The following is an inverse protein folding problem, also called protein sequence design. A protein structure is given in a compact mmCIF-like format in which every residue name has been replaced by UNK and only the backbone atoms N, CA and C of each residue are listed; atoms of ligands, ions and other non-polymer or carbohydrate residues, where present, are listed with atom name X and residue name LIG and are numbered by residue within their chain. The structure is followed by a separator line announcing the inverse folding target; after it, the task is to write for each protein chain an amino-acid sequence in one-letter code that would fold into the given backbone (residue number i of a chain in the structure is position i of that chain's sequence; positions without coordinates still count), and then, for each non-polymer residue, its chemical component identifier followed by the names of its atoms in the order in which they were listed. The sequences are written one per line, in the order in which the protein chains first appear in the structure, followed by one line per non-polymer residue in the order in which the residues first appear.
data_IF_912209536355
#
_entry.id   IF_912209536355
#
_cell.length_a   1.000
_cell.length_b   1.000
_cell.length_c   1.000
_cell.angle_alpha   90.00
_cell.angle_beta   90.00
_cell.angle_gamma   90.00
#
_symmetry.space_group_name_H-M   'P 1'
#
loop_
_entity.id
_entity.type
_entity.pdbx_description
1 polymer ?
#
# COMPACT_ATOMS: atom_id res chain seq x y z
N UNK A 1 -1.30 11.25 20.61
CA UNK A 1 -1.18 11.90 19.56
C UNK A 1 -1.20 10.61 18.52
N UNK A 2 -2.06 10.66 17.38
CA UNK A 2 -2.05 9.88 16.13
C UNK A 2 -2.03 10.19 15.15
N UNK A 3 -2.17 9.84 14.01
CA UNK A 3 -2.30 10.41 12.33
C UNK A 3 -4.02 10.73 12.15
N UNK A 4 -4.16 12.13 11.85
CA UNK A 4 -5.49 12.38 11.99
C UNK A 4 -5.90 12.43 10.35
N UNK A 5 -5.02 12.93 9.40
CA UNK A 5 -5.53 12.07 8.18
C UNK A 5 -4.28 12.87 7.57
N UNK A 6 -4.20 12.33 6.18
CA UNK A 6 -3.32 12.71 4.63
C UNK A 6 -4.18 13.20 3.31
N UNK A 7 -3.50 15.04 3.43
CA UNK A 7 -3.80 15.62 2.20
C UNK A 7 -2.82 15.62 1.13
N UNK A 8 -3.21 14.98 0.22
CA UNK A 8 -2.72 14.80 -1.28
C UNK A 8 -2.88 15.67 -2.24
N UNK A 9 -2.41 16.33 -3.09
CA UNK A 9 -2.71 16.56 -4.46
C UNK A 9 -2.39 15.84 -5.16
N UNK A 10 -3.57 15.73 -6.35
CA UNK A 10 -3.67 15.11 -7.27
C UNK A 10 -4.55 15.93 -8.47
N UNK A 11 -4.26 15.13 -9.93
CA UNK A 11 -4.62 16.25 -10.86
C UNK A 11 -6.31 16.06 -10.88
N UNK A 12 -7.09 15.78 -10.62
CA UNK A 12 -8.56 15.74 -10.15
C UNK A 12 -8.78 14.52 -9.25
N UNK A 13 -9.80 15.04 -7.82
CA UNK A 13 -9.85 14.89 -7.15
C UNK A 13 -11.12 13.70 -7.08
N UNK A 14 -12.00 13.99 -7.99
CA UNK A 14 -12.92 12.89 -8.30
C UNK A 14 -12.79 11.88 -8.75
N UNK A 15 -11.83 11.95 -9.93
CA UNK A 15 -11.75 10.71 -10.17
C UNK A 15 -10.31 9.89 -10.04
N UNK A 16 -9.51 10.50 -8.69
CA UNK A 16 -8.90 10.21 -7.57
C UNK A 16 -9.90 9.14 -7.13
N UNK A 17 -10.76 9.73 -6.31
CA UNK A 17 -11.78 9.10 -5.56
C UNK A 17 -12.36 8.20 -5.77
N UNK A 18 -12.49 8.05 -7.38
CA UNK A 18 -13.41 6.58 -7.93
C UNK A 18 -12.48 5.42 -7.47
N UNK A 19 -11.36 5.63 -7.68
CA UNK A 19 -9.90 4.86 -7.42
C UNK A 19 -10.05 4.63 -6.22
N UNK A 20 -10.07 5.25 -5.33
CA UNK A 20 -10.09 4.94 -3.64
C UNK A 20 -11.13 4.34 -3.10
N UNK A 21 -12.35 4.34 -3.52
CA UNK A 21 -13.42 3.79 -3.39
C UNK A 21 -13.70 2.32 -3.78
N UNK A 22 -13.17 2.27 -5.40
CA UNK A 22 -13.00 1.08 -5.75
C UNK A 22 -12.00 -0.01 -5.10
N UNK A 23 -11.19 0.43 -5.17
CA UNK A 23 -9.94 -0.31 -4.86
C UNK A 23 -9.73 -0.46 -2.89
N UNK A 24 -9.54 0.51 -2.23
CA UNK A 24 -9.89 0.81 -0.90
C UNK A 24 -11.24 -0.05 0.04
N UNK A 25 -12.03 0.77 -1.08
CA UNK A 25 -13.49 0.60 -0.19
C UNK A 25 -13.75 2.22 0.52
N UNK A 26 -12.66 2.92 0.30
CA UNK A 26 -13.20 4.00 0.89
C UNK A 26 -14.65 4.70 0.64
N UNK A 27 -14.88 5.30 1.73
CA UNK A 27 -16.29 6.01 1.53
C UNK A 27 -16.07 7.79 1.78
N UNK A 28 -17.13 8.62 0.36
CA UNK A 28 -16.93 9.99 0.57
C UNK A 28 -17.82 10.58 1.75
N UNK A 29 -16.61 10.95 2.72
CA UNK A 29 -17.45 12.19 3.94
C UNK A 29 -18.06 13.62 3.11
N UNK A 30 -17.03 14.25 2.40
CA UNK A 30 -17.69 15.15 1.83
C UNK A 30 -17.09 15.78 0.29
N UNK A 31 -17.67 15.97 -0.76
CA UNK A 31 -16.95 16.63 -1.63
C UNK A 31 -17.25 18.28 -2.08
N UNK A 32 -16.22 18.67 -2.54
CA UNK A 32 -16.09 20.63 -2.82
C UNK A 32 -15.79 20.00 -4.61
N UNK A 33 -16.93 20.43 -5.19
CA UNK A 33 -17.07 20.31 -6.61
C UNK A 33 -15.82 20.64 -7.29
N UNK A 34 -15.25 20.42 -7.88
CA UNK A 34 -13.33 20.77 -8.92
C UNK A 34 -12.79 21.10 -7.96
N UNK A 35 -12.88 20.56 -7.01
CA UNK A 35 -10.98 21.26 -5.51
C UNK A 35 -11.13 20.21 -4.81
N UNK A 36 -11.56 19.24 -3.83
CA UNK A 36 -11.49 18.01 -3.03
C UNK A 36 -12.63 17.40 -3.22
N UNK A 37 -11.81 16.58 -2.29
CA UNK A 37 -13.08 14.93 -2.06
C UNK A 37 -12.20 14.46 -0.52
N UNK A 38 -12.85 14.61 0.22
CA UNK A 38 -12.44 13.86 2.24
C UNK A 38 -12.97 12.55 1.72
N UNK A 39 -12.08 11.50 2.27
CA UNK A 39 -12.54 10.24 2.03
C UNK A 39 -12.12 9.26 3.54
N UNK A 40 -12.51 8.43 3.52
CA UNK A 40 -12.58 7.85 5.16
C UNK A 40 -12.99 6.24 4.98
N UNK A 41 -11.70 5.28 5.40
CA UNK A 41 -12.44 3.93 5.52
C UNK A 41 -13.10 3.67 6.89
N UNK A 42 -13.39 4.32 8.01
CA UNK A 42 -14.03 4.58 9.15
C UNK A 42 -15.29 5.27 8.89
N UNK A 43 -16.72 5.21 8.77
CA UNK A 43 -17.55 6.34 9.08
C UNK A 43 -17.81 6.76 10.18
N UNK A 44 -17.49 6.46 11.29
CA UNK A 44 -17.03 7.34 12.52
C UNK A 44 -16.17 8.65 12.48
N UNK A 45 -15.48 8.46 11.54
CA UNK A 45 -14.41 10.08 11.45
C UNK A 45 -15.10 10.63 9.98
N UNK A 46 -14.53 11.93 10.00
CA UNK A 46 -14.82 12.78 8.77
C UNK A 46 -14.00 12.53 7.48
N UNK A 47 -12.65 12.17 7.80
CA UNK A 47 -11.85 11.47 6.38
C UNK A 47 -10.63 11.08 7.55
N UNK A 48 -9.68 10.41 6.26
CA UNK A 48 -8.53 9.75 6.88
C UNK A 48 -7.21 10.93 5.43
N UNK A 49 -7.96 10.47 4.47
CA UNK A 49 -7.43 11.06 2.58
C UNK A 49 -8.56 12.53 2.37
N UNK A 50 -7.53 13.62 2.19
CA UNK A 50 -8.20 14.88 1.68
C UNK A 50 -7.33 15.06 0.51
N UNK A 51 -8.17 14.61 -0.84
CA UNK A 51 -7.83 14.52 -2.50
C UNK A 51 -7.78 16.43 -2.70
N UNK A 52 -7.05 17.04 -3.17
CA UNK A 52 -6.84 18.47 -3.77
C UNK A 52 -6.75 18.54 -4.89
N UNK A 53 -7.45 18.90 -6.05
CA UNK A 53 -7.11 18.99 -7.50
C UNK A 53 -6.34 19.52 -7.49
N UNK A 54 -5.51 20.01 -8.34
CA UNK A 54 -4.40 21.17 -8.87
C UNK A 54 -4.73 21.22 -10.36
N UNK A 55 -5.21 20.32 -10.86
CA UNK A 55 -5.41 20.44 -13.06
C UNK A 55 -4.74 19.20 -13.27
N UNK A 56 -5.10 18.37 -14.52
CA UNK A 56 -5.12 17.27 -15.26
C UNK A 56 -3.81 17.57 -15.79
N UNK A 57 -3.33 18.77 -15.69
CA UNK A 57 -1.55 18.94 -16.54
C UNK A 57 -1.05 19.31 -15.81
N UNK A 58 -1.24 19.36 -14.22
CA UNK A 58 -0.13 18.78 -13.17
C UNK A 58 0.92 18.11 -13.66
N UNK A 59 2.12 18.46 -13.52
CA UNK A 59 3.55 17.38 -13.23
C UNK A 59 2.91 16.58 -11.94
N UNK A 60 3.52 14.94 -12.67
CA UNK A 60 3.52 13.89 -11.91
C UNK A 60 4.29 13.95 -10.71
N UNK A 61 4.55 13.68 -9.41
CA UNK A 61 5.94 13.52 -8.84
C UNK A 61 7.01 12.36 -9.51
N UNK A 62 8.07 12.91 -9.31
CA UNK A 62 9.38 12.25 -10.29
C UNK A 62 10.11 11.23 -9.04
N UNK A 63 10.34 10.15 -9.85
CA UNK A 63 11.00 8.66 -9.08
C UNK A 63 12.50 9.82 -8.26
N UNK A 64 12.28 9.51 -6.87
CA UNK A 64 13.69 10.43 -6.25
C UNK A 64 12.80 11.68 -5.52
N UNK A 65 12.29 12.26 -5.46
CA UNK A 65 11.98 12.93 -4.86
C UNK A 65 11.86 12.84 -3.84
N UNK A 66 12.24 13.82 -2.65
CA UNK A 66 11.83 14.18 -1.56
C UNK A 66 10.28 14.35 -1.06
N UNK A 67 9.68 13.80 0.05
CA UNK A 67 8.34 13.80 0.00
C UNK A 67 7.73 12.40 0.53
N UNK A 68 6.18 12.01 0.76
CA UNK A 68 6.02 10.97 1.32
C UNK A 68 6.31 9.76 -0.08
N UNK A 69 6.88 8.56 0.72
CA UNK A 69 7.24 7.47 -0.53
C UNK A 69 5.77 6.75 -0.56
N UNK A 70 4.89 6.37 0.56
CA UNK A 70 3.81 5.58 0.42
C UNK A 70 2.79 5.69 1.57
N UNK A 71 1.49 5.76 1.75
CA UNK A 71 0.44 5.94 2.64
C UNK A 71 0.15 4.01 2.60
N UNK A 72 0.69 3.75 4.39
CA UNK A 72 -0.11 2.41 4.63
C UNK A 72 -1.59 2.32 4.89
N UNK A 73 -2.22 1.39 4.21
CA UNK A 73 -3.76 0.86 5.22
C UNK A 73 -3.24 -0.42 5.48
N UNK A 74 -4.54 -0.50 6.93
CA UNK A 74 -3.78 -1.73 7.57
C UNK A 74 -4.90 -2.81 7.51
N UNK A 75 -5.11 -3.93 6.87
CA UNK A 75 -6.58 -4.59 7.27
C UNK A 75 -6.30 -5.91 8.47
N UNK A 76 -7.57 -5.92 9.16
CA UNK A 76 -7.75 -6.33 10.09
C UNK A 76 -7.43 -8.14 10.18
N UNK A 77 -7.03 -8.97 8.83
CA UNK A 77 -7.01 -10.42 8.28
C UNK A 77 -5.98 -10.63 7.45
N UNK A 78 -5.33 -11.68 7.20
CA UNK A 78 -4.72 -12.24 5.96
C UNK A 78 -5.37 -12.18 4.79
N UNK A 79 -7.14 -12.82 5.11
CA UNK A 79 -8.10 -13.34 3.81
C UNK A 79 -8.43 -11.88 3.71
N UNK A 80 -8.51 -10.67 4.21
CA UNK A 80 -8.95 -9.22 3.56
C UNK A 80 -7.83 -8.51 2.65
N UNK A 81 -6.55 -9.35 3.16
CA UNK A 81 -5.26 -8.76 2.52
C UNK A 81 -5.56 -9.72 0.87
N UNK A 82 -5.81 -10.81 1.22
CA UNK A 82 -6.39 -11.69 0.19
C UNK A 82 -7.27 -11.62 -0.99
N UNK A 83 -8.47 -10.51 -0.57
CA UNK A 83 -9.35 -10.00 -1.37
C UNK A 83 -8.78 -8.79 -1.85
N UNK A 84 -8.08 -7.83 -1.20
CA UNK A 84 -7.73 -6.65 -1.99
C UNK A 84 -6.89 -7.18 -3.33
N UNK A 85 -6.05 -8.52 -2.91
CA UNK A 85 -4.96 -9.07 -3.86
C UNK A 85 -5.69 -9.39 -5.15
N UNK A 86 -6.60 -9.60 -4.95
CA UNK A 86 -7.97 -10.49 -5.90
C UNK A 86 -8.17 -9.12 -6.93
N UNK A 87 -9.13 -8.10 -6.04
CA UNK A 87 -9.68 -7.00 -6.13
C UNK A 87 -8.21 -6.08 -7.08
N UNK A 88 -7.22 -5.69 -6.76
CA UNK A 88 -6.38 -4.97 -7.88
C UNK A 88 -5.78 -6.10 -8.70
N UNK A 89 -5.85 -7.33 -9.23
CA UNK A 89 -6.22 -8.15 -10.25
C UNK A 89 -7.68 -8.23 -10.97
N UNK A 90 -8.36 -8.15 -10.80
CA UNK A 90 -9.73 -7.89 -11.21
C UNK A 90 -9.33 -6.38 -12.25
N UNK A 91 -9.29 -5.27 -11.41
CA UNK A 91 -9.17 -4.50 -11.71
C UNK A 91 -8.04 -3.67 -12.59
N UNK A 92 -7.30 -4.46 -13.13
CA UNK A 92 -6.30 -4.73 -13.58
C UNK A 92 -5.56 -3.33 -13.38
N UNK A 93 -4.63 -3.21 -11.60
CA UNK A 93 -4.39 -2.15 -11.04
C UNK A 93 -2.42 -2.48 -10.85
N UNK A 94 -1.73 -2.43 -11.73
CA UNK A 94 -0.65 -2.97 -11.16
C UNK A 94 -0.31 -2.76 -10.14
N UNK A 95 0.54 -3.83 -9.61
CA UNK A 95 1.33 -3.06 -8.17
C UNK A 95 3.08 -3.42 -8.37
N UNK A 96 3.29 -2.62 -7.15
CA UNK A 96 4.79 -2.49 -7.79
C UNK A 96 6.16 -3.70 -7.02
N UNK A 97 5.31 -4.35 -5.89
CA UNK A 97 5.88 -5.38 -5.40
C UNK A 97 4.96 -5.79 -4.23
N UNK A 98 5.10 -6.94 -3.74
CA UNK A 98 4.58 -7.66 -2.29
C UNK A 98 5.90 -8.15 -1.52
N UNK A 99 5.82 -7.18 -0.40
CA UNK A 99 6.72 -7.77 0.48
C UNK A 99 6.63 -8.13 2.16
N UNK A 100 7.14 -9.46 2.08
CA UNK A 100 7.31 -9.92 3.55
C UNK A 100 7.94 -9.41 4.54
N UNK A 101 7.49 -8.55 5.89
CA UNK A 101 8.94 -7.53 6.19
C UNK A 101 8.71 -8.48 8.00
N UNK A 102 8.42 -10.15 7.84
CA UNK A 102 8.70 -10.67 8.80
C UNK A 102 7.23 -10.86 10.22
N UNK A 103 7.04 -9.46 10.45
CA UNK A 103 6.02 -9.36 11.11
C UNK A 103 4.58 -9.08 10.38
N UNK A 104 4.89 -8.19 9.25
CA UNK A 104 3.86 -7.93 8.32
C UNK A 104 3.99 -8.43 7.24
N UNK A 105 3.00 -8.27 5.74
CA UNK A 105 3.35 -8.91 4.56
C UNK A 105 2.22 -7.94 3.61
N UNK A 106 2.81 -6.80 3.29
CA UNK A 106 2.16 -5.19 2.58
C UNK A 106 2.16 -5.13 1.19
N UNK A 107 0.70 -5.05 0.20
CA UNK A 107 0.69 -4.91 -1.17
C UNK A 107 1.16 -3.73 -1.34
N UNK A 108 2.20 -3.16 -2.69
CA UNK A 108 2.43 -1.91 -2.69
C UNK A 108 2.39 -1.59 -3.96
N UNK A 109 1.56 -0.56 -4.29
CA UNK A 109 0.76 0.12 -5.45
C UNK A 109 0.54 1.49 -5.88
N UNK A 110 0.09 2.21 -6.87
CA UNK A 110 -0.08 3.71 -6.84
C UNK A 110 -1.61 3.92 -7.39
N UNK A 111 -2.10 4.92 -6.96
CA UNK A 111 -2.82 5.24 -7.16
C UNK A 111 -2.69 5.85 -9.05
N UNK A 112 -3.73 6.73 -9.48
CA UNK A 112 -4.15 7.08 -10.60
C UNK A 112 -2.71 8.28 -10.93
N UNK A 113 -2.69 9.25 -10.11
CA UNK A 113 -1.61 10.24 -10.20
C UNK A 113 0.16 9.78 -9.80
N UNK A 114 -0.15 8.19 -8.82
CA UNK A 114 1.60 7.51 -8.80
C UNK A 114 1.83 7.94 -7.82
N UNK A 115 0.56 8.17 -7.02
CA UNK A 115 1.00 8.22 -5.27
C UNK A 115 1.13 7.11 -4.48
N UNK A 116 2.10 6.66 -3.92
CA UNK A 116 2.42 5.22 -3.28
C UNK A 116 1.13 5.03 -2.69
N UNK A 117 0.99 3.66 -2.60
CA UNK A 117 0.05 3.53 -1.63
C UNK A 117 0.24 1.78 -0.95
N UNK A 118 0.21 1.55 0.45
CA UNK A 118 0.95 0.36 0.73
C UNK A 118 -0.83 -0.26 1.45
N UNK A 119 -1.27 -1.68 1.25
CA UNK A 119 -2.21 -2.00 2.24
C UNK A 119 -1.79 -3.61 2.80
N UNK A 120 -1.42 -3.31 4.40
CA UNK A 120 -1.17 -4.49 4.85
C UNK A 120 -1.76 -4.92 6.08
N UNK A 121 -1.45 -6.43 5.95
CA UNK A 121 -1.57 -7.34 7.26
C UNK A 121 -0.52 -7.63 8.52
N UNK A 122 -0.54 -7.05 9.28
CA UNK A 122 0.39 -7.28 10.60
C UNK A 122 -0.16 -8.29 11.56
N UNK A 123 0.57 -9.02 11.55
CA UNK A 123 0.84 -10.62 12.88
C UNK A 123 -0.07 -9.69 14.35
N UNK A 124 -0.45 -10.48 15.04
CA UNK A 124 -0.65 -10.40 16.18
C UNK A 124 0.58 -9.92 17.02
N UNK A 125 0.77 -9.50 18.13
CA UNK A 125 2.04 -8.75 18.43
C UNK A 125 2.67 -9.87 19.71
N UNK A 126 1.91 -11.08 19.72
CA UNK A 126 2.54 -12.56 20.68
C UNK A 126 2.78 -13.23 19.48
N UNK A 127 2.54 -13.08 18.51
CA UNK A 127 3.51 -13.59 16.80
C UNK A 127 4.28 -13.10 16.35
N UNK A 128 5.05 -11.63 16.41
CA UNK A 128 6.06 -11.08 16.04
C UNK A 128 7.07 -11.69 15.98
N UNK A 129 8.08 -11.57 15.43
CA UNK A 129 9.40 -12.55 15.16
C UNK A 129 10.53 -11.43 16.07
N UNK A 130 11.65 -11.94 16.28
CA UNK A 130 12.85 -11.20 17.07
C UNK A 130 12.74 -10.06 15.79
N UNK A 131 13.07 -8.89 17.24
CA UNK A 131 12.81 -7.56 16.42
C UNK A 131 14.52 -7.63 15.46
N UNK A 132 15.20 -8.63 15.54
CA UNK A 132 16.75 -8.42 14.79
C UNK A 132 16.14 -9.11 13.56
N UNK A 133 14.90 -10.04 13.22
CA UNK A 133 14.15 -10.11 11.82
C UNK A 133 13.16 -9.95 11.43
N UNK A 134 12.71 -8.24 11.47
CA UNK A 134 11.97 -7.36 11.10
C UNK A 134 12.57 -6.35 10.74
N UNK A 135 12.26 -6.49 9.62
CA UNK A 135 13.19 -5.31 8.57
C UNK A 135 14.46 -5.56 8.47
N UNK A 136 15.43 -6.82 8.69
CA UNK A 136 16.15 -6.94 8.10
C UNK A 136 16.59 -6.78 6.73
N UNK A 137 17.41 -7.01 6.05
CA UNK A 137 17.76 -6.91 4.95
C UNK A 137 17.73 -8.07 4.29
N UNK A 138 18.24 -9.66 5.16
CA UNK A 138 17.77 -10.53 5.10
C UNK A 138 17.06 -11.43 5.85
N UNK A 139 15.58 -10.48 5.84
CA UNK A 139 14.59 -11.37 6.39
C UNK A 139 14.06 -12.92 5.82
N UNK A 140 14.41 -13.71 6.36
CA UNK A 140 13.71 -15.11 6.16
C UNK A 140 12.11 -15.07 5.91
N UNK A 141 11.44 -15.47 4.31
CA UNK A 141 10.15 -15.60 4.33
C UNK A 141 10.31 -16.94 5.58
N UNK A 142 9.07 -16.82 6.33
CA UNK A 142 8.57 -17.44 7.62
C UNK A 142 7.85 -18.62 7.32
N UNK A 143 6.93 -17.93 5.85
CA UNK A 143 6.15 -19.20 5.49
C UNK A 143 4.52 -18.16 6.54
N UNK A 144 4.60 -17.52 7.07
CA UNK A 144 3.55 -16.52 7.89
C UNK A 144 2.20 -16.35 6.81
N UNK A 145 2.46 -15.79 5.61
CA UNK A 145 1.47 -15.05 5.28
C UNK A 145 1.59 -15.83 4.05
N UNK A 146 0.66 -17.45 3.51
CA UNK A 146 0.25 -17.65 3.01
C UNK A 146 -0.67 -17.35 1.76
N UNK A 147 -0.43 -17.54 0.72
CA UNK A 147 -1.28 -16.58 -0.19
C UNK A 147 -1.51 -16.60 -1.90
N UNK A 148 -2.12 -16.28 -2.82
CA UNK A 148 -2.71 -16.02 -4.08
C UNK A 148 -1.12 -15.53 -4.73
N UNK A 149 -0.54 -14.82 -3.76
CA UNK A 149 0.49 -14.45 -4.41
C UNK A 149 1.72 -15.11 -4.41
N UNK A 150 2.04 -16.76 -3.59
CA UNK A 150 2.88 -17.76 -3.53
C UNK A 150 3.92 -18.13 -4.49
N UNK A 151 3.22 -17.48 -5.77
CA UNK A 151 3.75 -17.62 -7.03
C UNK A 151 3.95 -16.53 -7.73
N UNK A 152 3.41 -15.38 -7.42
CA UNK A 152 3.65 -14.30 -8.27
C UNK A 152 4.96 -13.88 -8.03
N UNK A 153 5.83 -13.27 -9.28
CA UNK A 153 7.02 -12.90 -10.01
C UNK A 153 7.32 -11.65 -8.95
N UNK A 154 6.58 -10.62 -8.47
CA UNK A 154 6.67 -9.68 -7.23
C UNK A 154 6.44 -9.90 -6.07
N UNK A 155 6.27 -11.34 -5.67
CA UNK A 155 6.40 -11.78 -4.19
C UNK A 155 7.62 -11.88 -3.88
N UNK A 156 8.80 -10.61 -3.29
CA UNK A 156 10.10 -11.12 -2.35
C UNK A 156 10.16 -12.21 -1.60
N UNK A 157 10.04 -13.55 -1.83
CA UNK A 157 10.60 -14.68 -1.04
C UNK A 157 12.10 -14.46 -0.43
N UNK A 158 12.64 -13.23 -0.86
CA UNK A 158 14.12 -12.81 -0.92
C UNK A 158 15.03 -13.24 0.62
N UNK A 159 14.67 -14.61 0.50
CA UNK A 159 16.11 -14.55 1.11
C UNK A 159 17.55 -14.68 0.15
N UNK A 160 18.42 -13.42 0.69
CA UNK A 160 19.50 -12.98 0.14
C UNK A 160 20.33 -13.90 0.76
N UNK A 161 20.46 -15.07 1.52
CA UNK A 161 21.04 -16.23 1.76
C UNK A 161 21.43 -16.98 0.95
N UNK A 162 20.34 -17.02 0.15
CA UNK A 162 20.53 -18.37 -1.02
C UNK A 162 21.48 -18.01 -2.75
N UNK A 163 21.91 -16.94 -2.72
CA UNK A 163 22.89 -16.21 -3.76
C UNK A 163 24.35 -16.54 -3.43
N UNK A 164 24.33 -17.84 -4.59
CA UNK A 164 26.23 -18.26 -3.91
C UNK A 164 27.16 -17.21 -4.36
N UNK A 165 28.05 -16.75 -3.49
CA UNK A 165 29.14 -15.73 -3.41
C UNK A 165 29.61 -15.83 -5.15
N UNK A 166 29.15 -14.78 -6.05
CA UNK A 166 29.74 -15.27 -6.86
C UNK A 166 31.45 -15.01 -7.02
N UNK A 167 31.98 -15.90 -7.29
CA UNK A 167 33.52 -16.65 -7.31
C UNK A 167 33.93 -15.29 -8.07
N UNK A 168 34.46 -14.50 -7.55
CA UNK A 168 35.30 -13.39 -8.48
C UNK A 168 36.60 -14.51 -8.85
N UNK A 169 36.75 -14.07 -10.27
CA UNK A 169 37.74 -14.72 -11.20
C UNK A 169 38.81 -13.76 -11.53
#
# INVERSE_FOLDING_TARGET
MYLGHVNMYVRNAEKSAEFYRAILGLHTYHTAPGRAVFLSANKEKSHEVALMSVGDDAPLQAKGQVGLNHMAWMVDSLDELKVLYQRLKDANVPFDHISDHGLSLGIYFRDPDGNGLEVSYELPREKWPRQDQVFASDVVNLGLFPGPWDDDPKYSRRSRLQEPAKATA
#
